data_IF_415388816170
#
_entry.id   IF_415388816170
#
_cell.length_a   1.000
_cell.length_b   1.000
_cell.length_c   1.000
_cell.angle_alpha   90.00
_cell.angle_beta   90.00
_cell.angle_gamma   90.00
#
_symmetry.space_group_name_H-M   'P 1'
#
loop_
_entity.id
_entity.type
_entity.pdbx_description
1 polymer ?
#
# COMPACT_ATOMS: atom_id res chain seq x y z
N UNK A 1 -1.59 -9.71 -30.94
CA UNK A 1 -1.35 -8.81 -29.43
C UNK A 1 -0.14 -7.97 -29.61
N UNK A 2 0.24 -6.56 -30.36
CA UNK A 2 1.14 -5.98 -30.23
C UNK A 2 1.73 -5.17 -28.81
N UNK A 3 3.36 -5.64 -28.95
CA UNK A 3 3.79 -4.95 -27.72
C UNK A 3 3.71 -3.61 -27.51
N UNK A 4 3.41 -3.17 -26.31
CA UNK A 4 2.74 -1.73 -25.99
C UNK A 4 4.44 -0.86 -26.54
N UNK A 5 4.02 0.10 -27.63
CA UNK A 5 5.22 0.92 -27.83
C UNK A 5 5.64 1.71 -27.06
N UNK A 6 6.89 2.32 -26.73
CA UNK A 6 7.37 2.69 -25.57
C UNK A 6 6.89 4.18 -25.06
N UNK A 7 6.17 4.87 -26.47
CA UNK A 7 5.97 6.48 -26.28
C UNK A 7 4.41 6.29 -25.52
N UNK A 8 3.71 5.19 -25.44
CA UNK A 8 2.01 4.74 -24.23
C UNK A 8 2.40 5.34 -23.31
N UNK A 9 3.43 4.67 -22.35
CA UNK A 9 3.91 4.47 -20.74
C UNK A 9 4.43 6.11 -20.57
N UNK A 10 4.66 6.85 -21.67
CA UNK A 10 5.13 8.22 -21.06
C UNK A 10 4.09 9.37 -20.80
N UNK A 11 2.76 9.34 -21.55
CA UNK A 11 2.16 10.51 -21.40
C UNK A 11 1.46 10.39 -19.88
N UNK A 12 1.18 8.83 -19.56
CA UNK A 12 0.18 8.74 -18.38
C UNK A 12 1.42 8.66 -17.32
N UNK A 13 2.49 8.93 -17.08
CA UNK A 13 3.44 9.13 -16.01
C UNK A 13 3.23 10.38 -16.19
N UNK A 14 3.62 11.45 -16.92
CA UNK A 14 3.60 12.48 -17.12
C UNK A 14 2.22 13.23 -16.61
N UNK A 15 1.33 12.90 -16.44
CA UNK A 15 -0.19 13.04 -15.86
C UNK A 15 -0.11 13.20 -14.30
N UNK A 16 0.54 11.77 -14.13
CA UNK A 16 0.42 11.49 -12.57
C UNK A 16 1.84 12.67 -12.00
N UNK A 17 2.85 12.55 -12.65
CA UNK A 17 4.03 13.80 -11.97
C UNK A 17 3.35 14.92 -12.11
N UNK A 18 2.19 15.46 -13.34
CA UNK A 18 2.41 17.23 -13.16
C UNK A 18 0.91 17.29 -12.34
N UNK A 19 0.23 16.27 -11.99
CA UNK A 19 -0.97 16.16 -10.42
C UNK A 19 -0.48 16.17 -9.57
N UNK A 20 0.38 15.09 -9.07
CA UNK A 20 0.87 14.89 -7.95
C UNK A 20 2.52 15.02 -7.15
N UNK A 21 3.47 15.43 -8.33
CA UNK A 21 4.64 15.61 -7.78
C UNK A 21 5.52 16.75 -8.79
N UNK A 22 4.28 17.79 -8.93
CA UNK A 22 5.18 18.92 -9.72
C UNK A 22 6.14 19.51 -9.36
N UNK A 23 6.53 19.49 -8.16
CA UNK A 23 7.09 20.22 -7.22
C UNK A 23 7.99 19.41 -6.36
N UNK A 24 8.43 18.24 -6.94
CA UNK A 24 9.60 17.27 -6.82
C UNK A 24 10.58 17.13 -7.78
N UNK A 25 11.53 16.85 -8.05
CA UNK A 25 12.81 16.36 -8.83
C UNK A 25 12.89 15.17 -9.17
N UNK A 26 11.98 14.21 -8.92
CA UNK A 26 12.28 12.60 -9.41
C UNK A 26 10.41 12.74 -9.39
N UNK A 27 10.13 11.52 -10.56
CA UNK A 27 9.12 10.87 -11.28
C UNK A 27 8.34 9.83 -10.51
N UNK A 28 6.98 10.24 -10.00
CA UNK A 28 6.34 8.78 -9.66
C UNK A 28 6.17 7.42 -10.23
N UNK A 29 7.02 7.51 -11.17
CA UNK A 29 7.95 6.33 -11.86
C UNK A 29 8.83 5.63 -11.10
N UNK A 30 9.98 6.27 -10.16
CA UNK A 30 10.80 6.39 -9.67
C UNK A 30 9.89 6.07 -7.92
N UNK A 31 8.92 6.47 -7.48
CA UNK A 31 8.36 6.33 -6.42
C UNK A 31 7.47 4.99 -6.35
N UNK A 32 7.11 4.56 -7.32
CA UNK A 32 5.78 3.33 -7.35
C UNK A 32 6.58 2.84 -8.24
N UNK A 33 7.73 1.64 -8.66
CA UNK A 33 8.46 1.18 -9.31
C UNK A 33 8.07 -0.20 -10.18
N UNK A 34 6.89 -0.77 -9.27
CA UNK A 34 5.90 -1.77 -9.19
C UNK A 34 5.06 -1.65 -10.23
N UNK A 35 4.48 -0.20 -9.95
CA UNK A 35 3.22 -0.02 -10.53
C UNK A 35 3.31 0.41 -12.17
N UNK A 36 4.68 1.51 -12.13
CA UNK A 36 4.82 2.37 -13.14
C UNK A 36 5.86 2.05 -14.17
N UNK A 37 6.71 1.53 -13.43
CA UNK A 37 7.62 0.86 -14.27
C UNK A 37 7.97 -0.88 -14.50
N UNK A 38 6.94 -1.14 -13.68
CA UNK A 38 6.95 -3.00 -14.19
C UNK A 38 6.20 -3.11 -15.94
N UNK A 39 7.23 -4.37 -16.65
CA UNK A 39 6.54 -5.01 -17.88
C UNK A 39 5.63 -5.26 -17.94
N UNK A 40 5.33 -5.74 -16.50
CA UNK A 40 3.31 -6.49 -16.57
C UNK A 40 2.37 -5.63 -16.32
N UNK A 41 2.62 -3.98 -16.10
CA UNK A 41 1.38 -2.82 -15.76
C UNK A 41 1.08 -2.79 -16.98
N UNK A 42 -0.65 -2.88 -16.62
CA UNK A 42 -1.51 -2.09 -18.21
C UNK A 42 -2.18 -1.25 -17.74
N UNK A 43 -2.38 -0.56 -18.32
CA UNK A 43 -3.29 0.73 -18.94
C UNK A 43 -4.90 0.30 -19.09
N UNK A 44 -5.46 1.06 -18.82
CA UNK A 44 -6.79 0.72 -19.07
C UNK A 44 -7.31 2.61 -19.49
N UNK A 45 -7.49 3.44 -20.53
CA UNK A 45 -8.28 4.40 -20.68
C UNK A 45 -9.67 4.59 -21.16
N UNK A 46 -10.72 5.04 -20.50
CA UNK A 46 -11.87 5.44 -20.81
C UNK A 46 -11.80 6.72 -21.22
N UNK A 47 -12.72 7.06 -22.06
CA UNK A 47 -13.49 7.42 -22.39
C UNK A 47 -14.27 8.38 -21.51
N UNK A 48 -14.00 9.57 -21.60
CA UNK A 48 -15.70 10.36 -20.35
C UNK A 48 -16.96 10.33 -20.43
N UNK A 49 -16.95 10.00 -22.11
CA UNK A 49 -18.56 9.65 -22.35
C UNK A 49 -19.12 8.83 -22.80
N UNK A 50 -18.20 7.51 -22.03
CA UNK A 50 -18.32 6.12 -21.82
C UNK A 50 -18.74 5.88 -20.45
N UNK A 51 -18.14 6.50 -19.52
CA UNK A 51 -18.01 6.70 -18.38
C UNK A 51 -19.52 7.48 -17.81
N UNK A 52 -20.14 8.51 -18.81
CA UNK A 52 -21.24 9.08 -18.78
C UNK A 52 -22.46 8.63 -18.73
N UNK A 53 -22.70 7.56 -20.05
CA UNK A 53 -23.32 6.80 -20.84
C UNK A 53 -23.63 5.58 -19.72
N UNK A 54 -22.72 4.88 -19.15
CA UNK A 54 -22.99 3.94 -18.33
C UNK A 54 -23.84 3.87 -17.44
N UNK A 55 -25.26 3.22 -16.95
CA UNK A 55 -26.13 3.35 -16.10
C UNK A 55 -25.48 3.11 -14.64
N UNK A 56 -25.74 3.70 -13.34
CA UNK A 56 -25.16 3.55 -12.28
C UNK A 56 -25.30 1.72 -12.25
N UNK A 57 -24.27 0.92 -11.91
CA UNK A 57 -24.62 -0.46 -11.10
C UNK A 57 -25.46 -0.41 -10.18
N UNK A 58 -26.87 -0.87 -10.42
CA UNK A 58 -27.60 -1.90 -9.38
C UNK A 58 -26.70 -2.95 -8.69
N UNK A 59 -25.55 -2.31 -7.53
CA UNK A 59 -25.24 -3.45 -6.97
C UNK A 59 -25.68 -4.63 -6.64
N UNK A 60 -25.56 -5.99 -6.91
CA UNK A 60 -25.93 -6.85 -6.58
C UNK A 60 -26.62 -6.92 -5.51
N UNK A 61 -27.73 -7.05 -4.89
CA UNK A 61 -28.32 -7.47 -4.05
C UNK A 61 -27.66 -8.62 -2.74
N UNK A 62 -26.98 -8.10 -2.04
CA UNK A 62 -26.43 -8.92 -0.99
C UNK A 62 -27.80 -9.92 -0.57
N UNK A 63 -26.91 -11.48 -0.38
CA UNK A 63 -27.53 -12.76 -0.13
C UNK A 63 -28.14 -12.37 1.33
N UNK A 64 -29.40 -12.70 0.91
CA UNK A 64 -30.15 -12.07 1.65
C UNK A 64 -30.59 -13.19 3.22
N UNK A 65 -30.17 -14.50 2.76
CA UNK A 65 -30.62 -15.33 3.75
C UNK A 65 -28.89 -16.14 4.00
N UNK A 66 -28.99 -16.82 5.49
CA UNK A 66 -27.69 -17.43 6.21
C UNK A 66 -27.55 -18.63 4.67
N UNK A 67 -28.84 -18.93 4.29
CA UNK A 67 -28.67 -20.21 3.39
C UNK A 67 -27.57 -19.82 1.72
N UNK A 68 -27.93 -19.26 1.25
CA UNK A 68 -27.55 -18.43 0.40
C UNK A 68 -25.93 -17.88 0.92
N UNK A 69 -25.87 -17.38 1.80
CA UNK A 69 -24.52 -17.34 1.84
C UNK A 69 -23.67 -18.50 2.23
N UNK A 70 -23.86 -19.25 2.73
CA UNK A 70 -23.81 -21.25 2.93
C UNK A 70 -23.21 -21.68 1.60
N UNK A 71 -24.07 -21.52 1.20
CA UNK A 71 -23.76 -22.07 -0.51
C UNK A 71 -22.88 -21.31 -0.88
N UNK A 72 -22.69 -20.09 -1.19
CA UNK A 72 -21.58 -19.35 -1.77
C UNK A 72 -19.97 -19.56 -0.90
N UNK A 73 -19.99 -19.73 0.23
CA UNK A 73 -19.00 -20.24 1.19
C UNK A 73 -18.64 -21.47 0.71
N UNK A 74 -19.35 -22.30 1.06
CA UNK A 74 -19.27 -24.08 0.79
C UNK A 74 -18.81 -24.84 -1.31
N UNK A 75 -19.25 -23.26 -1.69
CA UNK A 75 -18.50 -23.56 -2.89
C UNK A 75 -17.39 -23.40 -3.11
N UNK A 76 -16.43 -24.39 -2.58
CA UNK A 76 -14.88 -23.59 -2.92
C UNK A 76 -14.36 -23.64 -4.70
N UNK A 77 -13.64 -21.97 -4.47
CA UNK A 77 -13.66 -21.37 -5.13
C UNK A 77 -12.53 -22.05 -5.98
N UNK A 78 -13.06 -22.57 -7.60
CA UNK A 78 -12.50 -23.34 -8.27
C UNK A 78 -10.71 -22.80 -8.24
N UNK A 79 -10.01 -23.42 -7.78
CA UNK A 79 -8.35 -23.61 -7.96
C UNK A 79 -8.27 -22.21 -8.99
N UNK A 80 -7.88 -20.86 -8.89
CA UNK A 80 -7.67 -19.83 -10.47
C UNK A 80 -5.87 -20.28 -10.58
N UNK A 81 -5.76 -21.41 -11.47
CA UNK A 81 -4.21 -21.55 -11.84
C UNK A 81 -3.54 -20.71 -11.84
N UNK A 82 -3.77 -19.16 -12.17
CA UNK A 82 -2.87 -17.78 -11.72
C UNK A 82 -3.57 -17.05 -10.79
N UNK A 83 -3.19 -16.89 -9.72
CA UNK A 83 -3.94 -15.73 -8.51
C UNK A 83 -2.19 -14.32 -8.96
N UNK A 84 -3.32 -13.39 -9.33
CA UNK A 84 -1.96 -12.47 -10.02
C UNK A 84 -2.63 -11.67 -11.37
N UNK A 85 -2.97 -10.66 -11.13
CA UNK A 85 -3.59 -10.21 -12.54
C UNK A 85 -2.50 -9.41 -12.47
N UNK A 86 -1.86 -8.72 -13.81
CA UNK A 86 -1.13 -7.53 -14.37
C UNK A 86 -1.45 -6.11 -12.89
N UNK A 87 -0.37 -5.50 -12.40
CA UNK A 87 -0.80 -4.37 -11.71
C UNK A 87 -1.43 -3.33 -12.66
N UNK A 88 -1.91 -2.51 -12.52
CA UNK A 88 -3.19 -1.71 -13.68
C UNK A 88 -3.53 -0.19 -13.40
N UNK A 89 -3.29 1.07 -14.42
CA UNK A 89 -3.41 1.90 -14.32
C UNK A 89 -4.72 2.04 -15.04
N UNK A 90 -5.87 3.01 -14.32
CA UNK A 90 -7.05 3.41 -14.67
C UNK A 90 -6.78 4.85 -15.22
N UNK A 91 -7.42 4.91 -16.01
CA UNK A 91 -7.36 6.83 -16.31
C UNK A 91 -8.54 7.00 -17.26
N UNK A 92 -9.07 7.89 -17.14
CA UNK A 92 -10.63 8.73 -18.01
C UNK A 92 -9.86 9.81 -18.89
N UNK A 93 -10.19 9.91 -19.97
CA UNK A 93 -9.91 10.56 -20.92
C UNK A 93 -11.08 11.78 -21.74
N UNK A 94 -10.82 13.22 -21.84
CA UNK A 94 -11.42 13.30 -22.21
C UNK A 94 -11.15 14.54 -23.23
N UNK A 95 -11.51 14.13 -24.50
CA UNK A 95 -11.13 15.10 -25.85
C UNK A 95 -9.33 14.80 -25.90
N UNK A 96 -8.85 13.62 -25.82
CA UNK A 96 -7.49 13.83 -25.68
C UNK A 96 -6.54 13.60 -24.78
N UNK A 97 -6.93 14.27 -23.61
CA UNK A 97 -6.45 14.77 -22.04
C UNK A 97 -7.03 13.67 -21.05
N UNK A 98 -5.93 13.25 -20.52
CA UNK A 98 -5.79 12.82 -18.96
C UNK A 98 -6.90 13.85 -17.84
N UNK A 99 -7.80 13.37 -17.48
CA UNK A 99 -8.76 14.15 -16.95
C UNK A 99 -8.82 13.55 -15.32
N UNK A 100 -8.60 11.96 -15.52
CA UNK A 100 -8.40 11.57 -13.66
C UNK A 100 -7.74 9.96 -13.92
N UNK A 101 -7.57 9.36 -12.85
CA UNK A 101 -6.47 8.38 -12.70
C UNK A 101 -6.28 7.65 -11.46
N UNK A 102 -5.86 6.44 -11.12
CA UNK A 102 -5.51 5.51 -9.97
C UNK A 102 -4.64 4.74 -10.44
N UNK A 103 -3.87 4.16 -9.37
CA UNK A 103 -3.15 3.00 -9.56
C UNK A 103 -3.52 1.92 -8.84
N UNK A 104 -3.35 0.61 -9.28
CA UNK A 104 -3.80 -0.62 -8.38
C UNK A 104 -2.57 -1.71 -9.00
N UNK A 105 -2.20 -2.00 -7.38
CA UNK A 105 -0.95 -3.15 -7.65
C UNK A 105 -1.65 -4.01 -6.86
N UNK A 106 -1.65 -5.44 -7.75
CA UNK A 106 -2.31 -6.72 -6.60
C UNK A 106 -1.36 -7.27 -6.13
N UNK A 107 -1.50 -7.87 -4.79
CA UNK A 107 -0.92 -8.44 -4.00
C UNK A 107 -1.74 -9.93 -3.72
N UNK A 108 -1.23 -11.49 -3.71
CA UNK A 108 -1.43 -12.02 -2.41
C UNK A 108 -0.82 -12.09 -1.17
N UNK A 109 -1.60 -11.88 -0.42
CA UNK A 109 -1.51 -11.74 1.16
C UNK A 109 -2.03 -12.62 2.05
N UNK A 110 -0.91 -13.73 2.46
CA UNK A 110 -1.44 -14.60 3.21
C UNK A 110 -2.46 -14.21 4.63
N UNK A 111 -3.69 -14.52 4.76
CA UNK A 111 -4.42 -14.08 5.78
C UNK A 111 -4.91 -14.84 6.41
N UNK A 112 -4.66 -16.31 6.46
CA UNK A 112 -4.72 -17.33 7.58
C UNK A 112 -3.24 -18.62 7.05
N UNK A 113 -3.31 -19.80 7.82
CA UNK A 113 -2.06 -20.24 7.32
C UNK A 113 -2.47 -21.42 6.39
N UNK A 114 -3.84 -21.50 5.96
CA UNK A 114 -4.58 -22.52 5.00
C UNK A 114 -5.39 -21.08 3.78
N UNK A 115 -5.08 -19.79 4.07
CA UNK A 115 -5.80 -18.82 3.14
C UNK A 115 -5.07 -18.05 2.94
N UNK A 116 -4.78 -17.56 1.19
CA UNK A 116 -4.29 -16.02 0.91
C UNK A 116 -5.98 -15.46 0.17
N UNK A 117 -5.48 -14.12 0.16
CA UNK A 117 -6.44 -13.13 -0.14
C UNK A 117 -5.61 -12.61 -1.28
N UNK A 118 -6.45 -12.26 -2.47
CA UNK A 118 -5.84 -11.42 -3.40
C UNK A 118 -6.36 -10.09 -3.18
N UNK A 119 -5.09 -8.95 -2.83
CA UNK A 119 -5.91 -7.60 -2.46
C UNK A 119 -5.54 -6.82 -3.35
N UNK A 120 -6.28 -5.29 -3.86
CA UNK A 120 -6.02 -4.77 -5.03
C UNK A 120 -5.34 -3.47 -4.04
N UNK A 121 -3.86 -3.23 -3.76
CA UNK A 121 -3.88 -1.80 -3.31
C UNK A 121 -4.01 -0.44 -4.17
N UNK A 122 -4.62 -0.04 -3.60
CA UNK A 122 -5.15 1.48 -4.71
C UNK A 122 -4.54 2.52 -3.73
N UNK A 123 -3.67 2.96 -5.55
CA UNK A 123 -3.06 4.80 -4.54
C UNK A 123 -2.90 5.64 -5.91
N UNK A 124 -2.62 6.83 -5.63
CA UNK A 124 -2.37 7.42 -6.79
C UNK A 124 -3.59 8.19 -7.67
N UNK A 125 -4.86 8.63 -6.89
CA UNK A 125 -5.76 8.36 -6.75
C UNK A 125 -6.11 10.13 -7.45
N UNK A 126 -6.03 10.53 -8.43
CA UNK A 126 -6.13 12.08 -8.95
C UNK A 126 -7.44 12.28 -9.82
N UNK A 127 -7.62 13.58 -9.69
CA UNK A 127 -8.37 14.56 -10.80
C UNK A 127 -8.01 15.76 -11.15
N UNK A 128 -8.11 15.63 -12.30
CA UNK A 128 -7.56 16.95 -12.45
C UNK A 128 -8.57 18.53 -12.16
N UNK A 129 -8.04 19.41 -11.61
CA UNK A 129 -8.65 20.71 -10.78
C UNK A 129 -10.27 20.81 -11.31
N UNK A 130 -9.95 20.88 -12.84
CA UNK A 130 -11.12 21.72 -13.31
C UNK A 130 -12.23 20.08 -13.61
N UNK A 131 -12.25 19.14 -13.48
CA UNK A 131 -12.82 18.14 -13.62
C UNK A 131 -13.78 17.43 -12.11
N UNK A 132 -13.21 18.34 -11.23
CA UNK A 132 -13.05 17.99 -9.55
C UNK A 132 -14.61 18.01 -9.19
N UNK A 133 -15.77 17.52 -8.62
CA UNK A 133 -16.46 17.26 -7.58
C UNK A 133 -17.71 17.18 -9.08
N UNK A 134 -17.55 16.77 -10.44
CA UNK A 134 -18.36 15.98 -11.22
C UNK A 134 -18.74 14.54 -11.24
N UNK A 135 -18.49 13.72 -10.32
CA UNK A 135 -18.55 12.65 -9.85
C UNK A 135 -17.47 11.37 -10.67
N UNK A 136 -16.78 11.85 -11.17
CA UNK A 136 -16.07 11.58 -11.92
C UNK A 136 -14.63 10.01 -11.32
N UNK A 137 -14.51 10.04 -10.32
CA UNK A 137 -14.03 9.18 -9.50
C UNK A 137 -15.08 8.03 -8.64
N UNK A 138 -15.96 8.24 -9.09
CA UNK A 138 -17.17 7.65 -8.27
C UNK A 138 -17.02 6.74 -9.51
N UNK A 139 -17.28 7.24 -11.01
CA UNK A 139 -17.36 6.14 -11.74
C UNK A 139 -16.26 5.34 -12.15
N UNK A 140 -15.42 5.92 -12.03
CA UNK A 140 -13.88 5.55 -12.11
C UNK A 140 -13.59 4.26 -10.97
N UNK A 141 -14.03 4.17 -10.21
CA UNK A 141 -14.10 3.24 -9.06
C UNK A 141 -14.87 2.08 -9.32
N UNK A 142 -15.89 2.68 -10.14
CA UNK A 142 -16.97 1.49 -10.41
C UNK A 142 -17.17 0.65 -11.63
N UNK A 143 -15.61 1.20 -12.53
CA UNK A 143 -15.33 0.26 -13.01
C UNK A 143 -14.31 -0.40 -13.07
N UNK A 144 -13.40 0.29 -12.07
CA UNK A 144 -12.33 -0.77 -11.14
C UNK A 144 -12.95 -1.77 -10.55
N UNK A 145 -13.70 -1.84 -10.17
CA UNK A 145 -14.92 -2.87 -9.42
C UNK A 145 -14.96 -4.05 -9.87
N UNK A 146 -15.17 -3.80 -11.24
CA UNK A 146 -15.96 -4.78 -12.13
C UNK A 146 -14.62 -5.96 -12.34
N UNK A 147 -13.38 -5.16 -12.89
CA UNK A 147 -12.55 -5.95 -13.22
C UNK A 147 -11.77 -6.26 -12.23
N UNK A 148 -11.68 -5.65 -11.03
CA UNK A 148 -11.48 -6.92 -9.61
C UNK A 148 -12.35 -7.82 -9.34
N UNK A 149 -13.46 -7.75 -9.48
CA UNK A 149 -14.79 -8.85 -9.45
C UNK A 149 -14.64 -10.12 -10.06
N UNK A 150 -14.16 -9.34 -11.52
CA UNK A 150 -14.07 -10.34 -13.03
C UNK A 150 -12.53 -11.09 -12.72
N UNK A 151 -11.21 -10.47 -12.00
CA UNK A 151 -10.41 -11.52 -11.68
C UNK A 151 -10.43 -12.17 -10.63
N UNK A 152 -11.66 -12.02 -9.38
CA UNK A 152 -11.64 -12.58 -8.34
C UNK A 152 -10.78 -12.28 -7.32
N UNK A 153 -10.57 -10.73 -7.42
CA UNK A 153 -9.72 -10.06 -6.19
C UNK A 153 -10.70 -9.77 -4.68
N UNK A 154 -10.04 -10.56 -3.40
CA UNK A 154 -10.77 -10.41 -2.59
C UNK A 154 -11.16 -8.94 -2.08
N UNK A 155 -10.29 -7.76 -1.98
CA UNK A 155 -10.45 -7.02 -1.26
C UNK A 155 -9.61 -5.59 -1.91
N UNK A 156 -9.89 -4.47 -1.89
CA UNK A 156 -9.25 -3.60 -2.27
C UNK A 156 -8.98 -2.86 -0.88
N UNK A 157 -7.92 -2.52 -0.96
CA UNK A 157 -7.23 -1.55 0.34
C UNK A 157 -6.29 0.17 -0.31
N UNK A 158 -6.68 1.22 0.71
CA UNK A 158 -5.79 2.25 0.16
C UNK A 158 -5.80 3.24 1.68
N UNK A 159 -4.83 4.08 1.82
CA UNK A 159 -4.55 4.95 2.90
C UNK A 159 -4.71 6.48 2.23
N UNK A 160 -5.84 6.85 2.84
CA UNK A 160 -5.99 8.42 2.54
C UNK A 160 -6.76 9.15 4.10
N UNK A 161 -6.75 10.46 4.31
CA UNK A 161 -7.21 11.28 5.32
C UNK A 161 -8.22 11.61 4.49
N UNK A 162 -9.20 10.83 3.61
CA UNK A 162 -9.93 11.79 3.07
C UNK A 162 -11.50 10.99 2.93
N UNK A 163 -11.26 10.19 4.55
CA UNK A 163 -12.28 9.17 4.79
C UNK A 163 -13.21 9.42 4.77
N UNK A 164 -14.32 10.41 5.03
CA UNK A 164 -15.54 10.20 4.38
C UNK A 164 -16.02 10.40 2.35
N UNK A 165 -14.87 10.40 2.00
CA UNK A 165 -14.80 10.03 0.62
C UNK A 165 -14.93 8.83 -0.09
N UNK A 166 -13.92 8.47 0.51
CA UNK A 166 -13.98 7.00 0.26
C UNK A 166 -15.04 6.05 1.28
N UNK A 167 -15.09 6.31 2.48
CA UNK A 167 -17.19 5.62 2.78
C UNK A 167 -17.96 5.58 2.33
N UNK A 168 -18.29 6.82 1.21
CA UNK A 168 -19.30 6.80 0.38
C UNK A 168 -19.12 6.26 -1.00
N UNK A 169 -17.71 5.71 -1.13
CA UNK A 169 -17.33 4.68 -2.05
C UNK A 169 -17.58 2.94 -1.49
N UNK A 170 -17.72 3.09 -0.33
CA UNK A 170 -17.59 1.45 0.33
C UNK A 170 -17.17 1.09 1.03
N UNK A 171 -15.85 1.94 1.38
CA UNK A 171 -14.58 1.63 1.87
C UNK A 171 -15.12 1.60 3.58
N UNK A 172 -14.58 0.77 4.31
CA UNK A 172 -14.35 1.27 5.93
C UNK A 172 -12.60 1.31 6.52
N UNK A 173 -12.67 2.00 7.36
CA UNK A 173 -11.87 1.40 7.99
C UNK A 173 -11.73 -0.19 8.94
N UNK A 174 -10.35 -0.29 8.59
CA UNK A 174 -9.94 -1.67 9.18
C UNK A 174 -8.98 -1.98 8.92
N UNK A 175 -8.58 -3.20 9.34
CA UNK A 175 -6.59 -3.73 9.97
C UNK A 175 -6.35 -3.03 11.27
N UNK A 176 -5.15 -3.37 11.35
CA UNK A 176 -4.77 -2.67 12.66
C UNK A 176 -3.05 -2.96 12.73
N UNK A 177 -2.58 -1.57 12.98
CA UNK A 177 -0.94 -1.35 12.96
C UNK A 177 -0.97 -0.26 14.74
N UNK A 178 0.33 -0.33 14.69
CA UNK A 178 0.80 0.80 15.63
C UNK A 178 1.57 1.80 15.09
N UNK A 179 1.86 2.95 15.69
CA UNK A 179 2.85 3.62 15.35
C UNK A 179 3.36 3.78 16.48
N UNK A 180 4.47 3.68 16.46
CA UNK A 180 5.60 3.92 17.78
C UNK A 180 6.07 5.15 17.48
N UNK A 181 5.85 6.27 18.51
CA UNK A 181 6.36 7.76 18.72
C UNK A 181 7.08 7.88 19.82
N UNK A 182 8.28 8.78 19.59
CA UNK A 182 9.25 9.12 20.82
C UNK A 182 8.04 9.97 21.59
N UNK A 183 8.93 9.73 22.69
CA UNK A 183 7.51 10.84 24.43
C UNK A 183 7.67 12.40 23.58
N UNK A 184 6.20 13.07 23.86
CA UNK A 184 6.47 14.13 23.32
C UNK A 184 7.00 15.39 24.05
N UNK A 185 8.55 15.61 23.35
CA UNK A 185 9.30 16.56 23.69
C UNK A 185 8.86 17.68 23.25
N UNK A 186 8.48 18.70 23.24
CA UNK A 186 7.91 19.82 23.45
C UNK A 186 9.07 20.72 22.84
N UNK A 187 9.66 20.36 21.49
CA UNK A 187 10.74 21.14 20.75
C UNK A 187 10.58 21.67 19.25
N UNK A 188 10.19 22.26 19.30
CA UNK A 188 9.38 23.30 17.90
C UNK A 188 10.46 23.77 16.84
N UNK A 189 12.17 23.02 17.42
CA UNK A 189 12.83 22.47 16.46
C UNK A 189 12.97 22.11 14.85
N UNK A 190 13.07 22.88 13.78
CA UNK A 190 12.56 22.08 12.46
C UNK A 190 13.84 21.18 12.50
N UNK A 191 13.27 19.86 11.70
CA UNK A 191 13.99 18.74 11.61
C UNK A 191 15.25 19.29 10.41
N UNK A 192 16.64 19.23 10.80
CA UNK A 192 17.90 19.58 10.00
C UNK A 192 18.21 17.84 9.82
N UNK A 193 18.06 17.12 8.68
CA UNK A 193 18.52 16.16 8.20
C UNK A 193 20.35 16.93 8.22
N UNK A 194 20.28 15.97 9.25
CA UNK A 194 22.06 16.00 9.35
C UNK A 194 22.75 14.99 8.82
N UNK A 195 24.15 15.23 8.40
CA UNK A 195 25.21 14.40 7.83
C UNK A 195 25.08 13.03 8.43
N UNK A 196 24.34 12.15 8.48
CA UNK A 196 24.49 10.64 9.16
C UNK A 196 23.30 10.27 8.63
N UNK A 197 22.38 10.40 7.90
CA UNK A 197 21.14 9.66 6.83
C UNK A 197 22.39 9.02 5.67
N UNK A 198 22.11 7.66 5.47
CA UNK A 198 22.68 7.31 3.93
C UNK A 198 21.14 7.02 3.13
N UNK A 199 21.38 7.41 1.97
CA UNK A 199 20.42 6.91 0.91
C UNK A 199 20.36 5.14 0.60
N UNK A 200 19.52 4.91 0.77
CA UNK A 200 19.35 3.50 0.85
C UNK A 200 19.73 2.94 -0.80
N UNK A 201 19.67 4.11 -2.11
CA UNK A 201 19.92 3.24 -3.18
C UNK A 201 21.58 3.33 -3.06
N UNK A 202 22.11 4.47 -2.31
CA UNK A 202 23.76 4.31 -2.79
C UNK A 202 24.48 2.80 -1.67
N UNK A 203 23.60 2.70 -0.76
CA UNK A 203 24.45 1.59 -0.03
C UNK A 203 23.97 0.22 -0.65
N UNK A 204 22.95 -0.31 -1.65
CA UNK A 204 22.70 -1.14 -2.72
C UNK A 204 22.05 -1.74 -1.85
N UNK A 205 20.85 -3.38 -2.32
CA UNK A 205 20.48 -4.52 -1.52
C UNK A 205 21.09 -5.35 -1.09
N UNK A 206 20.94 -6.15 0.02
CA UNK A 206 21.76 -7.26 0.82
C UNK A 206 20.68 -8.25 0.80
N UNK A 207 21.15 -9.50 0.74
CA UNK A 207 20.28 -10.63 0.33
C UNK A 207 19.95 -10.99 1.68
N UNK A 208 20.42 -10.62 3.12
CA UNK A 208 20.50 -10.83 4.47
C UNK A 208 19.17 -9.93 4.55
N UNK A 209 19.11 -8.65 4.04
CA UNK A 209 17.42 -8.08 4.38
C UNK A 209 16.63 -8.64 3.87
N UNK A 210 16.66 -9.08 2.50
CA UNK A 210 15.46 -10.12 1.70
C UNK A 210 15.01 -11.16 2.39
N UNK A 211 15.75 -11.69 3.00
CA UNK A 211 15.81 -12.94 4.21
C UNK A 211 14.96 -12.76 5.59
N UNK A 212 15.26 -11.37 6.11
CA UNK A 212 14.48 -10.66 6.78
C UNK A 212 13.41 -10.43 6.78
N UNK A 213 13.28 -9.90 5.35
CA UNK A 213 11.49 -9.23 5.10
C UNK A 213 10.59 -10.86 5.03
N UNK A 214 11.17 -12.21 3.83
CA UNK A 214 10.75 -13.32 3.82
C UNK A 214 10.09 -14.04 5.10
N UNK A 215 11.25 -13.62 6.23
CA UNK A 215 10.53 -14.44 7.65
C UNK A 215 9.57 -14.15 8.01
N UNK A 216 8.63 -12.88 7.63
CA UNK A 216 7.71 -12.06 8.09
C UNK A 216 5.92 -12.83 7.30
N UNK A 217 5.41 -13.43 8.33
CA UNK A 217 4.04 -13.72 8.37
C UNK A 217 3.31 -13.05 8.44
N UNK A 218 2.13 -13.42 7.75
CA UNK A 218 1.24 -12.71 7.08
C UNK A 218 1.22 -11.00 6.56
N UNK A 219 2.47 -11.00 5.64
CA UNK A 219 2.54 -9.76 4.72
C UNK A 219 2.06 -10.02 2.89
N UNK A 220 2.24 -8.77 2.46
CA UNK A 220 2.36 -9.04 0.77
C UNK A 220 3.65 -9.72 0.21
N UNK A 221 3.45 -10.61 0.27
CA UNK A 221 4.48 -11.69 -1.07
C UNK A 221 5.57 -10.77 -1.85
N UNK A 222 6.81 -10.07 -1.70
CA UNK A 222 7.83 -9.60 -2.68
C UNK A 222 8.52 -10.54 -3.12
N UNK A 223 8.71 -10.22 -4.77
CA UNK A 223 10.30 -11.26 -5.45
C UNK A 223 11.60 -10.29 -4.60
N UNK A 224 12.76 -10.82 -4.94
CA UNK A 224 13.85 -10.16 -4.42
C UNK A 224 14.14 -9.09 -5.83
N UNK A 225 13.94 -9.47 -6.62
CA UNK A 225 13.84 -8.12 -7.76
C UNK A 225 12.64 -7.14 -7.26
N UNK A 226 11.63 -7.27 -6.84
CA UNK A 226 10.78 -5.87 -6.48
C UNK A 226 11.35 -5.82 -4.88
N UNK A 227 11.73 -6.48 -3.92
CA UNK A 227 12.31 -5.81 -3.28
C UNK A 227 13.60 -4.88 -3.30
N UNK A 228 14.50 -5.27 -4.06
CA UNK A 228 15.52 -4.45 -4.90
C UNK A 228 15.08 -3.02 -5.39
N UNK A 229 13.91 -3.22 -6.67
CA UNK A 229 13.40 -1.94 -6.90
C UNK A 229 12.59 -1.11 -5.81
N UNK A 230 12.55 -1.62 -4.90
CA UNK A 230 11.81 -0.36 -3.97
C UNK A 230 12.83 0.00 -3.07
N UNK A 231 14.72 -0.84 -2.98
CA UNK A 231 15.20 -0.19 -2.25
C UNK A 231 15.70 1.07 -3.03
N UNK A 232 14.92 1.62 -4.41
CA UNK A 232 15.80 2.52 -4.84
C UNK A 232 14.96 3.70 -5.29
N UNK A 233 13.47 3.50 -4.38
CA UNK A 233 12.66 4.93 -3.91
C UNK A 233 13.61 6.17 -3.61
N UNK A 234 12.97 7.03 -4.63
CA UNK A 234 13.67 8.55 -3.86
C UNK A 234 13.30 9.18 -2.16
N UNK A 235 14.37 9.91 -1.61
CA UNK A 235 14.22 10.10 -0.24
C UNK A 235 13.74 9.07 0.68
N UNK A 236 14.62 7.76 0.46
CA UNK A 236 14.56 6.84 1.65
C UNK A 236 16.21 6.63 1.90
N UNK A 237 15.74 6.49 3.26
CA UNK A 237 17.50 6.77 3.93
C UNK A 237 17.19 5.28 4.97
N UNK A 238 18.59 4.95 4.86
CA UNK A 238 18.65 3.22 5.62
C UNK A 238 19.68 2.98 6.94
N UNK A 239 19.08 3.07 7.52
CA UNK A 239 19.89 3.15 8.79
C UNK A 239 20.41 1.47 9.24
N UNK A 240 21.40 1.00 9.18
CA UNK A 240 22.25 -0.78 9.34
C UNK A 240 22.41 -0.90 10.71
N UNK A 241 22.59 -1.41 11.68
CA UNK A 241 23.42 -2.09 12.25
C UNK A 241 23.24 -3.84 12.24
N UNK A 242 25.14 -4.57 11.94
CA UNK A 242 25.20 -5.52 11.69
C UNK A 242 24.19 -6.26 10.88
N UNK A 243 23.55 -7.01 10.75
CA UNK A 243 22.25 -7.84 10.17
C UNK A 243 20.81 -7.23 9.76
N UNK A 244 20.48 -5.94 10.62
CA UNK A 244 19.29 -5.35 10.75
C UNK A 244 19.57 -4.41 10.38
N UNK A 245 18.29 -3.63 9.32
CA UNK A 245 18.11 -2.46 8.71
C UNK A 245 16.73 -1.97 9.50
N UNK A 246 16.56 -0.25 8.58
CA UNK A 246 15.47 0.19 9.34
C UNK A 246 15.68 1.56 7.99
N UNK A 247 14.48 1.38 7.32
CA UNK A 247 13.77 2.34 6.12
C UNK A 247 13.17 3.32 6.61
N UNK A 248 13.44 4.89 6.64
CA UNK A 248 12.89 6.34 7.01
C UNK A 248 12.85 7.12 5.65
N UNK A 249 11.40 7.70 5.80
CA UNK A 249 11.26 7.98 4.26
C UNK A 249 10.57 7.12 2.83
N UNK A 250 9.65 7.47 1.95
CA UNK A 250 9.56 7.17 0.90
C UNK A 250 9.02 7.82 0.20
N UNK A 251 9.88 8.55 -0.75
CA UNK A 251 9.34 9.86 -1.76
C UNK A 251 9.03 10.51 -0.96
N UNK A 252 7.68 11.63 -1.18
CA UNK A 252 6.68 12.14 -0.69
C UNK A 252 5.74 11.88 0.54
N UNK A 253 5.41 10.33 0.31
CA UNK A 253 4.02 10.10 1.15
C UNK A 253 5.04 9.77 2.66
N UNK A 254 5.94 9.19 3.18
CA UNK A 254 6.63 8.64 4.22
C UNK A 254 6.92 9.70 4.82
N UNK A 255 7.75 11.01 4.68
CA UNK A 255 8.31 11.89 5.26
C UNK A 255 8.66 11.91 6.86
N UNK A 256 9.91 11.47 7.02
CA UNK A 256 10.17 11.39 8.83
C UNK A 256 8.91 10.03 9.54
N UNK A 257 8.58 9.07 8.63
CA UNK A 257 8.22 7.72 9.20
C UNK A 257 9.81 6.64 8.99
N UNK A 258 9.62 5.57 9.54
CA UNK A 258 10.38 4.37 9.33
C UNK A 258 9.17 3.52 9.33
N UNK A 259 9.01 3.88 7.99
CA UNK A 259 7.58 2.15 7.13
C UNK A 259 8.15 0.99 7.32
N UNK A 260 9.66 0.75 7.29
CA UNK A 260 9.62 -0.69 6.93
C UNK A 260 11.59 -0.97 7.93
N UNK A 261 10.92 -2.19 8.70
CA UNK A 261 12.95 -2.52 9.41
C UNK A 261 12.46 -4.24 9.93
N UNK A 262 14.04 -4.58 9.88
CA UNK A 262 14.10 -6.22 10.02
C UNK A 262 15.38 -6.59 10.24
N UNK A 263 15.32 -7.72 10.94
CA UNK A 263 16.81 -8.46 11.32
C UNK A 263 16.73 -8.96 12.51
N UNK A 264 17.79 -8.97 13.34
CA UNK A 264 17.88 -9.40 15.15
C UNK A 264 16.98 -8.23 15.74
N UNK A 265 16.97 -8.99 16.71
CA UNK A 265 15.94 -7.89 17.88
C UNK A 265 16.99 -6.48 18.63
N UNK A 266 18.50 -7.29 18.85
CA UNK A 266 19.30 -6.64 19.31
C UNK A 266 19.95 -5.49 18.40
N UNK A 267 20.28 -5.88 16.86
CA UNK A 267 20.85 -4.88 16.18
C UNK A 267 19.47 -3.99 16.00
N UNK A 268 18.19 -4.19 15.91
CA UNK A 268 17.73 -3.66 15.38
C UNK A 268 17.17 -2.07 16.77
N UNK A 269 17.48 -2.23 17.93
CA UNK A 269 17.43 -1.65 19.15
C UNK A 269 18.65 -0.64 18.52
N UNK A 270 19.85 -1.22 18.42
CA UNK A 270 21.03 -0.16 17.97
C UNK A 270 20.75 1.23 16.93
N UNK A 271 19.87 0.49 15.78
CA UNK A 271 19.35 1.06 14.35
C UNK A 271 18.02 2.53 15.05
N UNK A 272 17.08 1.67 16.01
CA UNK A 272 16.23 2.94 16.60
C UNK A 272 17.13 3.54 17.56
N UNK A 273 17.86 3.08 18.23
CA UNK A 273 18.84 4.45 19.18
C UNK A 273 19.49 5.53 17.93
N UNK A 274 20.18 4.79 16.82
CA UNK A 274 20.58 6.03 15.96
C UNK A 274 19.43 6.91 15.28
N UNK A 275 18.37 5.80 14.73
CA UNK A 275 16.95 6.85 14.45
C UNK A 275 17.04 8.34 15.40
N UNK A 276 16.87 7.83 16.92
CA UNK A 276 16.03 8.49 17.88
C UNK A 276 17.49 9.88 18.03
N UNK A 277 19.05 9.94 17.65
CA UNK A 277 19.54 10.05 18.01
C UNK A 277 19.98 11.53 17.10
N UNK A 278 19.56 11.22 15.87
CA UNK A 278 19.63 11.80 14.63
C UNK A 278 18.32 12.74 14.29
N UNK A 279 17.24 11.97 14.45
CA UNK A 279 16.08 12.63 14.32
C UNK A 279 14.90 12.25 15.43
N UNK A 280 14.20 13.21 16.77
CA UNK A 280 13.78 12.98 17.75
C UNK A 280 12.05 13.15 17.03
N UNK A 281 12.31 12.69 15.60
CA UNK A 281 10.32 13.44 15.40
C UNK A 281 9.63 12.00 14.37
N UNK A 282 11.15 10.98 14.65
CA UNK A 282 10.72 9.71 13.40
C UNK A 282 9.62 8.66 13.82
N UNK A 283 8.58 8.55 13.19
CA UNK A 283 7.65 8.07 14.15
C UNK A 283 7.79 6.17 13.16
N UNK A 284 7.46 5.47 13.89
CA UNK A 284 7.85 4.06 13.52
C UNK A 284 6.52 3.34 13.20
N UNK A 285 6.22 2.80 12.03
CA UNK A 285 5.50 1.74 12.17
C UNK A 285 5.78 0.09 12.36
N UNK A 286 5.23 -0.11 12.80
CA UNK A 286 4.71 -1.51 12.89
C UNK A 286 3.21 -2.63 13.17
N UNK A 287 3.24 -3.48 13.02
CA UNK A 287 2.25 -4.57 13.17
C UNK A 287 1.70 -4.31 14.02
N UNK A 288 0.12 -4.12 14.06
CA UNK A 288 -0.71 -4.01 15.80
C UNK A 288 -1.02 -5.55 16.12
N UNK A 289 -1.09 -6.64 15.25
CA UNK A 289 -0.62 -7.83 16.00
C UNK A 289 0.78 -8.95 15.91
N UNK A 290 1.31 -9.43 16.22
CA UNK A 290 2.32 -10.02 16.79
C UNK A 290 2.20 -11.27 16.74
N UNK A 291 3.33 -12.09 15.17
CA UNK A 291 2.77 -13.62 15.24
C UNK A 291 3.90 -14.24 15.52
N UNK A 292 5.08 -13.54 15.78
CA UNK A 292 6.75 -14.52 16.43
C UNK A 292 7.18 -13.75 17.42
N UNK A 293 8.05 -14.59 17.86
CA UNK A 293 9.02 -13.90 19.27
C UNK A 293 9.70 -13.28 18.88
N UNK A 294 10.25 -12.98 17.26
CA UNK A 294 11.19 -12.15 17.06
C UNK A 294 10.37 -10.84 16.99
N UNK A 295 9.28 -10.59 16.41
CA UNK A 295 8.25 -9.21 16.10
C UNK A 295 8.38 -8.61 17.57
N UNK A 296 7.76 -9.88 18.68
CA UNK A 296 7.70 -9.71 20.00
C UNK A 296 9.09 -9.05 21.16
N UNK A 297 10.61 -9.47 20.47
CA UNK A 297 12.01 -8.82 20.91
C UNK A 297 11.60 -7.59 19.88
N UNK A 298 11.70 -7.49 18.90
CA UNK A 298 11.86 -6.00 18.05
C UNK A 298 11.34 -4.93 18.96
N UNK A 299 9.61 -5.27 19.23
CA UNK A 299 8.91 -4.38 19.97
C UNK A 299 9.49 -4.04 21.27
N UNK A 300 9.62 -4.98 21.62
CA UNK A 300 10.42 -4.55 23.05
C UNK A 300 11.71 -3.49 23.09
N UNK A 301 12.35 -3.67 21.89
CA UNK A 301 13.24 -2.48 22.11
C UNK A 301 13.31 -1.36 21.11
N UNK A 302 12.08 -1.27 20.42
CA UNK A 302 11.69 0.28 20.56
C UNK A 302 10.98 0.71 22.12
N UNK A 303 10.06 -0.01 22.95
CA UNK A 303 9.85 0.35 24.26
C UNK A 303 10.70 0.86 25.07
N UNK A 304 12.15 -0.18 24.89
CA UNK A 304 13.28 0.02 26.17
C UNK A 304 14.20 1.25 25.08
N UNK A 305 14.15 1.63 23.72
CA UNK A 305 14.54 3.10 23.35
C UNK A 305 13.41 4.03 23.84
N UNK A 306 12.20 3.76 24.38
CA UNK A 306 11.36 4.95 24.98
C UNK A 306 10.33 5.39 23.97
N UNK A 307 10.63 4.65 22.63
CA UNK A 307 9.12 4.89 22.17
C UNK A 307 7.77 4.14 22.55
N UNK A 308 6.66 5.08 22.72
CA UNK A 308 5.24 5.17 23.04
C UNK A 308 4.37 4.78 21.94
N UNK A 309 3.59 2.99 21.91
CA UNK A 309 2.94 2.79 20.77
C UNK A 309 1.46 3.38 20.95
N UNK A 310 1.00 3.63 19.85
CA UNK A 310 -0.26 4.26 19.61
C UNK A 310 -1.04 2.68 18.81
N UNK A 311 -2.27 1.94 18.88
CA UNK A 311 -2.53 1.56 17.80
C UNK A 311 -3.97 1.84 16.92
N UNK A 312 -3.80 2.16 15.98
CA UNK A 312 -4.35 2.37 14.64
C UNK A 312 -5.02 1.62 14.30
N UNK A 313 -6.21 2.51 12.73
CA UNK A 313 -6.61 1.41 11.64
C UNK A 313 -5.78 1.33 10.40
N UNK A 314 -5.28 0.10 10.33
CA UNK A 314 -4.21 0.12 8.92
C UNK A 314 -4.74 1.34 8.18
N UNK A 315 -5.74 0.79 7.12
CA UNK A 315 -6.29 1.48 6.34
C UNK A 315 -7.52 1.55 5.82
N UNK A 316 -8.19 2.16 4.85
CA UNK A 316 -9.46 1.72 4.36
C UNK A 316 -9.52 0.50 3.23
N UNK A 317 -11.08 -0.38 3.93
CA UNK A 317 -10.56 -1.52 3.10
C UNK A 317 -11.99 -1.69 2.13
N UNK A 318 -12.51 -2.76 1.75
CA UNK A 318 -13.82 -2.86 0.46
C UNK A 318 -13.42 -4.09 0.06
N UNK A 319 -14.10 -4.48 0.35
CA UNK A 319 -14.44 -6.36 -0.34
C UNK A 319 -14.93 -6.45 -1.38
N UNK A 320 -15.07 -7.26 -2.44
CA UNK A 320 -15.09 -7.19 -3.68
C UNK A 320 -16.28 -9.13 -3.69
N UNK A 321 -15.56 -9.59 -2.93
CA UNK A 321 -16.35 -10.89 -2.82
C UNK A 321 -17.21 -11.08 -1.29
N UNK A 322 -18.38 -11.95 -1.37
CA UNK A 322 -18.61 -12.29 -0.47
C UNK A 322 -18.31 -13.27 0.92
N UNK A 323 -17.05 -13.38 0.21
CA UNK A 323 -15.89 -14.25 1.01
C UNK A 323 -15.17 -13.89 2.10
N UNK A 324 -15.23 -12.35 1.92
CA UNK A 324 -14.77 -11.48 2.80
C UNK A 324 -15.82 -10.47 3.80
N UNK A 325 -16.12 -10.95 5.10
CA UNK A 325 -16.94 -10.11 5.78
C UNK A 325 -16.11 -8.92 6.07
N UNK A 326 -16.02 -7.35 5.90
CA UNK A 326 -15.01 -6.50 6.64
C UNK A 326 -15.37 -6.21 7.83
N UNK A 327 -16.60 -6.80 8.71
CA UNK A 327 -16.56 -6.56 9.96
C UNK A 327 -15.21 -7.60 10.77
N UNK A 328 -14.65 -8.49 9.71
CA UNK A 328 -13.29 -9.42 10.07
C UNK A 328 -11.94 -8.53 10.40
N UNK A 329 -12.21 -7.17 9.79
CA UNK A 329 -11.37 -6.24 9.51
C UNK A 329 -11.20 -5.57 11.02
N UNK A 330 -12.19 -5.89 11.84
CA UNK A 330 -12.50 -4.41 12.92
C UNK A 330 -11.42 -5.00 13.84
N UNK A 331 -10.60 -4.41 14.94
CA UNK A 331 -9.81 -4.13 15.87
C UNK A 331 -10.29 -5.89 16.82
N UNK A 332 -11.87 -5.32 17.30
CA UNK A 332 -11.84 -6.11 18.27
C UNK A 332 -12.61 -7.34 17.43
N UNK A 333 -12.77 -7.72 16.33
CA UNK A 333 -13.18 -9.29 15.62
C UNK A 333 -12.19 -9.58 14.35
N UNK A 334 -10.98 -8.90 15.12
CA UNK A 334 -10.16 -9.07 13.93
C UNK A 334 -9.40 -10.43 13.31
N UNK A 335 -10.04 -11.10 12.49
CA UNK A 335 -9.69 -12.79 11.57
C UNK A 335 -8.40 -12.48 10.93
N UNK A 336 -8.04 -11.39 10.14
CA UNK A 336 -7.15 -11.39 9.31
C UNK A 336 -6.18 -10.36 10.06
N UNK A 337 -4.97 -10.95 10.34
CA UNK A 337 -3.93 -10.24 11.03
C UNK A 337 -3.33 -9.91 10.41
N UNK A 338 -2.97 -9.52 9.60
CA UNK A 338 -2.17 -9.37 8.51
C UNK A 338 -1.71 -7.39 8.21
N UNK A 339 -0.31 -7.59 7.73
CA UNK A 339 0.26 -6.28 8.10
C UNK A 339 1.01 -6.01 6.49
N UNK A 340 0.43 -4.40 5.90
CA UNK A 340 1.38 -4.29 4.70
C UNK A 340 2.77 -2.87 5.43
N UNK A 341 3.73 -3.48 5.25
CA UNK A 341 4.84 -2.48 5.39
C UNK A 341 5.15 -0.88 4.55
N UNK A 342 5.35 -0.45 4.34
CA UNK A 342 5.39 1.10 3.66
C UNK A 342 5.76 0.60 2.17
N UNK A 343 7.02 -0.12 2.12
CA UNK A 343 7.35 -0.29 0.38
C UNK A 343 6.49 -1.18 -0.37
N UNK A 344 4.92 -1.66 0.53
CA UNK A 344 3.80 -2.06 -0.45
C UNK A 344 2.75 -1.12 -0.85
N UNK A 345 3.12 -0.11 0.09
CA UNK A 345 2.18 1.30 -0.32
C UNK A 345 2.21 1.80 -1.68
N UNK A 346 1.04 2.19 -2.16
CA UNK A 346 0.85 3.06 -3.64
C UNK A 346 0.11 4.23 -3.54
#
# INVERSE_FOLDING_TARGET
MGSPQASEGSYLVDFFDDLLRSDLEWSIREEYPLLFDSVETRSQVFQLSELESSEPTTRAKEPSTPEERFELLSSSPKPVEKFGGPNQIFVVQDEGKLVAGLGVLLKEIPARIDRKLLVAFIGNVVTHPDYRNQGLQRKLFDRVDRELEQIGCDLSLLWSNQIDFYQRLGFRLGGLQVTWAPPMIKTESPVQHSEHWELSKELGFRDVWYEAMKARSFVPHRTYEEAKALFQIPEMYLITHGDAYALVGKGADFEGVCHEWGGPAEDLAECFKKIQSVDKSVRILGPGVLHSESEMKAVRSLQTAGFEPRLEYLGLFRAHLDAVNLDDLQPDQLKYPFFVWGLDSI
#
